data_IF_496673130568
#
_entry.id   IF_496673130568
#
_cell.length_a   1.000
_cell.length_b   1.000
_cell.length_c   1.000
_cell.angle_alpha   90.00
_cell.angle_beta   90.00
_cell.angle_gamma   90.00
#
_symmetry.space_group_name_H-M   'P 1'
#
loop_
_entity.id
_entity.type
_entity.pdbx_description
1 polymer ?
#
# COMPACT_ATOMS: atom_id res chain seq x y z
N UNK A 1 -3.82 9.42 21.39
CA UNK A 1 -4.20 8.41 20.20
C UNK A 1 -3.63 8.92 19.43
N UNK A 2 -3.44 8.07 17.96
CA UNK A 2 -3.15 9.38 16.94
C UNK A 2 -4.60 9.38 16.37
N UNK A 3 -4.76 10.71 15.51
CA UNK A 3 -5.88 11.13 15.14
C UNK A 3 -5.62 11.52 13.51
N UNK A 4 -6.32 11.38 12.68
CA UNK A 4 -6.19 11.31 11.41
C UNK A 4 -7.06 12.58 10.77
N UNK A 5 -6.31 12.81 9.92
CA UNK A 5 -7.27 13.81 9.14
C UNK A 5 -7.54 13.52 7.73
N UNK A 6 -8.38 13.89 6.69
CA UNK A 6 -8.76 13.64 5.34
C UNK A 6 -7.33 14.39 4.55
N UNK A 7 -6.64 14.02 3.35
CA UNK A 7 -5.56 14.54 2.88
C UNK A 7 -6.02 14.05 1.28
N UNK A 8 -5.99 14.97 0.68
CA UNK A 8 -5.83 14.54 -1.26
C UNK A 8 -4.78 14.15 -1.61
N UNK A 9 -4.96 13.30 -2.47
CA UNK A 9 -3.58 12.66 -3.03
C UNK A 9 -3.47 12.69 -4.50
N UNK A 10 -2.36 13.07 -5.26
CA UNK A 10 -2.70 13.09 -6.96
C UNK A 10 -3.17 14.48 -7.49
N UNK A 11 -3.24 15.20 -6.52
CA UNK A 11 -3.93 16.60 -6.94
C UNK A 11 -5.07 16.67 -6.71
N UNK A 12 -5.45 15.91 -5.36
CA UNK A 12 -7.24 15.51 -5.12
C UNK A 12 -7.54 14.76 -6.22
N UNK A 13 -7.54 14.11 -6.96
CA UNK A 13 -8.43 12.91 -7.65
C UNK A 13 -8.51 11.84 -6.84
N UNK A 14 -7.69 12.01 -5.17
CA UNK A 14 -7.91 10.08 -4.78
C UNK A 14 -7.73 11.30 -3.00
N UNK A 15 -8.96 10.69 -2.36
CA UNK A 15 -9.20 11.18 -0.68
C UNK A 15 -8.53 9.80 0.08
N UNK A 16 -7.81 10.32 1.03
CA UNK A 16 -7.31 9.14 2.17
C UNK A 16 -7.10 9.99 3.18
N UNK A 17 -6.83 9.07 4.29
CA UNK A 17 -6.59 9.63 5.87
C UNK A 17 -5.18 9.72 6.15
N UNK A 18 -4.44 10.53 6.34
CA UNK A 18 -3.17 10.59 7.00
C UNK A 18 -2.86 10.72 8.13
N UNK A 19 -2.38 10.17 9.19
CA UNK A 19 -2.19 10.64 10.59
C UNK A 19 -1.61 12.28 11.00
N UNK A 20 -2.30 13.13 11.36
CA UNK A 20 -2.44 14.52 11.58
C UNK A 20 -0.68 15.16 11.47
N UNK A 21 0.17 14.52 12.59
CA UNK A 21 1.31 14.18 12.73
C UNK A 21 2.54 14.23 11.66
N UNK A 22 2.47 13.46 10.69
CA UNK A 22 3.10 12.93 9.58
C UNK A 22 3.17 13.99 8.18
N UNK A 23 4.68 13.89 7.85
CA UNK A 23 5.12 14.79 7.16
C UNK A 23 5.17 14.59 5.53
N UNK A 24 4.54 15.72 4.47
CA UNK A 24 4.71 15.22 3.12
C UNK A 24 6.12 14.53 2.43
N UNK A 25 6.84 14.14 1.99
CA UNK A 25 8.16 14.19 1.40
C UNK A 25 8.38 15.10 0.49
N UNK A 26 7.20 14.85 -0.26
CA UNK A 26 7.39 16.28 -1.52
C UNK A 26 7.89 17.05 -1.32
N UNK A 27 7.56 18.06 -0.05
CA UNK A 27 8.19 19.49 0.83
C UNK A 27 9.84 19.45 0.77
N UNK A 28 10.01 18.62 0.68
CA UNK A 28 11.36 18.55 0.67
C UNK A 28 12.76 17.66 -0.12
N UNK A 29 12.02 17.07 -0.94
CA UNK A 29 12.77 16.36 -2.09
C UNK A 29 11.53 16.02 -3.38
N UNK A 30 11.92 15.59 -4.78
CA UNK A 30 11.36 14.97 -5.50
C UNK A 30 11.00 13.78 -5.04
N UNK A 31 9.77 13.63 -5.65
CA UNK A 31 8.70 12.50 -5.38
C UNK A 31 8.30 11.38 -6.28
N UNK A 32 8.32 10.85 -7.20
CA UNK A 32 7.54 10.33 -8.62
C UNK A 32 6.07 10.40 -8.63
N UNK A 33 5.69 11.15 -9.46
CA UNK A 33 4.26 11.35 -9.57
C UNK A 33 3.46 10.43 -9.50
N UNK A 34 3.39 8.75 -9.96
CA UNK A 34 2.75 7.81 -9.43
C UNK A 34 2.75 7.77 -7.53
N UNK A 35 3.63 8.29 -7.10
CA UNK A 35 3.67 7.86 -5.85
C UNK A 35 3.06 9.27 -5.04
N UNK A 36 3.03 8.74 -3.40
CA UNK A 36 2.67 9.64 -2.73
C UNK A 36 3.60 8.95 -0.91
N UNK A 37 4.47 9.97 -0.54
CA UNK A 37 5.53 9.74 0.62
C UNK A 37 4.64 10.72 2.23
N UNK A 38 4.56 9.70 3.17
CA UNK A 38 4.30 10.67 4.15
C UNK A 38 5.26 9.90 5.25
N UNK A 39 5.90 10.69 6.06
CA UNK A 39 7.16 10.51 6.80
C UNK A 39 6.78 11.01 8.60
N UNK A 40 6.42 10.01 9.41
CA UNK A 40 6.27 10.13 10.54
C UNK A 40 7.74 11.02 11.39
N UNK A 41 7.34 12.55 11.62
CA UNK A 41 8.80 12.73 12.57
C UNK A 41 9.10 12.37 13.55
N UNK A 42 8.28 11.37 14.33
CA UNK A 42 8.46 11.05 15.67
C UNK A 42 8.69 9.14 15.58
N UNK A 43 8.48 8.23 15.03
CA UNK A 43 8.58 7.14 14.46
C UNK A 43 9.03 7.20 13.74
N UNK A 44 10.12 6.30 13.09
CA UNK A 44 11.17 6.24 11.98
C UNK A 44 10.08 5.02 11.23
N UNK A 45 9.33 5.80 10.82
CA UNK A 45 8.23 4.81 9.93
C UNK A 45 7.47 5.85 9.38
N UNK A 46 7.71 5.24 7.79
CA UNK A 46 7.44 5.89 6.39
C UNK A 46 5.71 4.96 6.16
N UNK A 47 4.94 5.88 5.31
CA UNK A 47 3.93 5.25 4.20
C UNK A 47 3.31 5.62 3.04
N UNK A 48 3.64 5.20 1.91
CA UNK A 48 3.83 5.15 0.64
C UNK A 48 2.63 4.60 0.28
N UNK A 49 2.44 5.65 -0.92
CA UNK A 49 0.81 5.11 -1.56
C UNK A 49 1.56 5.20 -2.88
N UNK A 50 1.05 4.38 -3.41
CA UNK A 50 2.35 4.22 -5.16
C UNK A 50 1.07 4.18 -6.11
N UNK A 51 0.59 3.78 -7.32
CA UNK A 51 -0.83 3.56 -8.26
C UNK A 51 0.53 2.82 -8.79
N UNK A 52 0.04 0.97 -9.17
CA UNK A 52 0.72 0.70 -10.33
C UNK A 52 -0.31 0.24 -11.19
N UNK A 53 0.61 -0.55 -12.33
CA UNK A 53 -0.10 -1.13 -13.03
C UNK A 53 -0.91 -2.38 -12.67
N UNK A 54 -2.32 -3.22 -13.30
CA UNK A 54 -2.76 -3.76 -13.25
C UNK A 54 -2.13 -5.21 -13.57
N UNK A 55 -1.27 -6.10 -12.34
CA UNK A 55 -0.78 -7.85 -12.54
C UNK A 55 -1.91 -8.06 -13.34
N UNK A 56 -1.10 -8.94 -14.25
CA UNK A 56 -2.21 -10.10 -14.95
C UNK A 56 -1.84 -11.33 -14.46
N UNK A 57 -2.36 -12.34 -14.85
CA UNK A 57 -2.43 -14.06 -14.34
C UNK A 57 -1.01 -14.53 -14.58
N UNK A 58 -0.52 -13.99 -16.13
CA UNK A 58 0.57 -14.48 -16.07
C UNK A 58 1.89 -14.35 -15.60
N UNK A 59 1.86 -12.67 -14.98
CA UNK A 59 3.25 -12.03 -13.99
C UNK A 59 3.02 -12.83 -12.57
N UNK A 60 2.00 -13.43 -12.14
CA UNK A 60 1.90 -14.07 -11.01
C UNK A 60 2.18 -15.09 -10.94
N UNK A 61 2.52 -15.86 -11.94
CA UNK A 61 2.14 -17.48 -11.64
C UNK A 61 3.54 -18.11 -11.22
N UNK A 62 4.98 -17.48 -10.93
CA UNK A 62 6.11 -17.35 -10.55
C UNK A 62 5.90 -18.05 -8.80
N UNK A 63 5.03 -16.97 -8.58
CA UNK A 63 4.85 -17.31 -6.68
C UNK A 63 3.18 -18.00 -6.44
N UNK A 64 2.53 -18.27 -7.45
CA UNK A 64 1.20 -19.33 -7.66
C UNK A 64 1.95 -20.42 -6.59
N UNK A 65 3.00 -21.06 -6.46
CA UNK A 65 3.73 -22.28 -5.70
C UNK A 65 3.58 -21.64 -3.81
N UNK A 66 3.63 -20.55 -3.23
CA UNK A 66 3.51 -19.91 -2.20
C UNK A 66 2.04 -19.90 -1.34
N UNK A 67 0.88 -20.06 -2.76
CA UNK A 67 -0.41 -20.14 -2.11
C UNK A 67 -0.95 -21.47 -2.66
N UNK A 68 -2.76 -21.72 -2.00
CA UNK A 68 -3.08 -22.66 -2.07
C UNK A 68 -3.81 -23.12 -3.54
N UNK A 69 -3.97 -23.77 -4.00
CA UNK A 69 -4.98 -23.76 -4.74
C UNK A 69 -6.59 -23.25 -5.41
N UNK A 70 -6.68 -23.05 -4.08
CA UNK A 70 -7.82 -22.10 -4.33
C UNK A 70 -7.66 -20.64 -3.76
N UNK A 71 -6.69 -20.01 -4.02
CA UNK A 71 -6.53 -18.99 -3.85
C UNK A 71 -6.90 -17.73 -4.88
N UNK A 72 -7.63 -16.33 -4.77
CA UNK A 72 -7.97 -15.90 -5.25
C UNK A 72 -6.80 -14.83 -6.40
N UNK A 73 -7.65 -14.13 -7.39
CA UNK A 73 -6.64 -13.43 -8.21
C UNK A 73 -6.05 -12.48 -7.22
N UNK A 74 -6.66 -11.59 -6.47
CA UNK A 74 -6.03 -10.23 -5.39
C UNK A 74 -5.01 -10.89 -4.55
N UNK A 75 -5.66 -12.16 -4.15
CA UNK A 75 -4.06 -12.96 -3.05
C UNK A 75 -2.93 -13.27 -3.57
N UNK A 76 -3.73 -13.31 -5.34
CA UNK A 76 -2.02 -13.75 -5.87
C UNK A 76 -1.27 -12.28 -6.65
N UNK A 77 -1.97 -11.11 -6.47
CA UNK A 77 -1.48 -9.84 -7.24
C UNK A 77 -0.97 -9.14 -5.64
N UNK A 78 -1.43 -9.34 -4.31
CA UNK A 78 -1.29 -8.79 -3.26
C UNK A 78 0.49 -9.57 -3.00
N UNK A 79 0.29 -11.23 -3.37
CA UNK A 79 1.75 -11.28 -3.19
C UNK A 79 3.27 -11.06 -3.88
N UNK A 80 2.20 -11.04 -5.75
CA UNK A 80 3.10 -10.22 -6.54
C UNK A 80 3.74 -8.95 -5.81
N UNK A 81 3.00 -8.10 -5.56
CA UNK A 81 3.45 -6.94 -5.16
C UNK A 81 4.37 -6.76 -3.51
N UNK A 82 4.23 -7.84 -2.99
CA UNK A 82 5.29 -8.11 -1.69
C UNK A 82 6.59 -7.84 -2.13
N UNK A 83 6.28 -9.08 -3.15
CA UNK A 83 7.54 -9.81 -3.71
C UNK A 83 8.61 -9.14 -4.50
N UNK A 84 8.15 -7.64 -5.27
CA UNK A 84 8.59 -7.00 -5.97
C UNK A 84 9.11 -5.71 -5.08
N UNK A 85 8.43 -5.30 -3.50
CA UNK A 85 9.14 -5.03 -2.49
C UNK A 85 10.53 -5.56 -2.07
N UNK A 86 10.55 -7.47 -1.71
CA UNK A 86 11.77 -7.70 -1.53
C UNK A 86 13.04 -7.22 -2.07
N UNK A 87 14.38 -7.38 -1.14
CA UNK A 87 15.64 -7.51 -1.90
C UNK A 87 16.18 -8.83 -2.50
N UNK A 88 17.23 -8.93 -2.84
CA UNK A 88 17.73 -10.37 -4.02
C UNK A 88 18.26 -11.01 -2.23
N UNK A 89 18.28 -10.64 -1.62
CA UNK A 89 18.47 -11.18 0.09
C UNK A 89 17.51 -11.49 0.91
N UNK A 90 16.29 -11.30 0.40
CA UNK A 90 15.04 -11.56 1.54
C UNK A 90 13.82 -13.02 1.09
N UNK A 91 13.50 -13.14 2.42
CA UNK A 91 13.00 -14.69 2.37
C UNK A 91 11.69 -14.06 2.60
N UNK A 92 10.66 -14.32 1.61
CA UNK A 92 8.58 -14.84 1.01
C UNK A 92 8.76 -15.86 2.05
N UNK A 93 8.42 -15.23 3.40
CA UNK A 93 7.20 -16.59 3.84
C UNK A 93 5.86 -15.81 4.07
N UNK A 94 4.67 -17.23 4.15
CA UNK A 94 3.36 -16.66 4.38
C UNK A 94 3.62 -17.56 5.81
N UNK A 95 3.37 -16.54 6.96
CA UNK A 95 3.27 -17.08 8.59
C UNK A 95 1.77 -16.36 8.54
N UNK A 96 1.28 -15.98 7.97
CA UNK A 96 -0.36 -15.74 8.54
C UNK A 96 -1.22 -15.78 7.07
N UNK A 97 -2.16 -16.56 6.58
CA UNK A 97 -2.54 -16.80 5.58
C UNK A 97 -3.51 -15.55 4.81
N UNK A 98 -3.93 -14.76 4.13
CA UNK A 98 -4.33 -14.07 3.55
C UNK A 98 -5.87 -14.31 4.30
N UNK A 99 -6.27 -13.13 4.76
CA UNK A 99 -7.64 -12.79 4.88
C UNK A 99 -8.48 -11.72 4.88
N UNK A 100 -9.82 -11.77 3.76
CA UNK A 100 -10.54 -10.65 3.68
C UNK A 100 -10.90 -9.53 4.92
N UNK A 101 -10.69 -8.27 5.06
CA UNK A 101 -10.66 -7.64 6.14
C UNK A 101 -12.00 -6.59 5.41
N UNK A 102 -12.88 -6.45 6.15
CA UNK A 102 -14.02 -5.62 6.32
C UNK A 102 -13.80 -4.44 6.34
N UNK A 103 -13.44 -3.14 6.04
CA UNK A 103 -13.17 -1.82 6.14
C UNK A 103 -14.69 -1.07 6.52
N UNK A 104 -14.69 -0.54 7.75
CA UNK A 104 -15.33 0.39 8.22
C UNK A 104 -15.68 1.30 7.18
N UNK A 105 -16.87 1.89 6.73
CA UNK A 105 -17.03 2.70 5.71
C UNK A 105 -16.62 4.02 6.73
N UNK A 106 -15.87 4.95 5.89
CA UNK A 106 -15.04 6.14 6.67
C UNK A 106 -16.64 7.24 5.54
N UNK A 107 -17.29 7.93 6.24
CA UNK A 107 -17.67 9.35 6.07
C UNK A 107 -16.77 10.22 5.36
N UNK A 108 -16.98 10.16 4.00
CA UNK A 108 -16.26 11.29 2.84
C UNK A 108 -16.49 12.95 3.89
N UNK A 109 -15.79 13.28 4.19
CA UNK A 109 -16.19 14.32 4.80
C UNK A 109 -16.49 15.41 3.59
N UNK A 110 -18.43 15.84 3.71
CA UNK A 110 -19.14 16.73 3.15
C UNK A 110 -18.42 17.65 3.03
N UNK A 111 -18.65 17.99 2.05
CA UNK A 111 -18.83 19.59 1.29
C UNK A 111 -19.67 20.23 1.63
#
# INVERSE_FOLDING_TARGET
MTQYAPRDFYGGAIKGLIPQSWVDASDVREVPDHQEVFLSPTTLTSQIVEINQRVSPEETTSLSHLLPSTSTPDEAAALYHIHDICDEDDKLEIVTGPMSVSMGKFLASGI
#
